data_IF_746145702144
#
_entry.id   IF_746145702144
#
_cell.length_a   1.000
_cell.length_b   1.000
_cell.length_c   1.000
_cell.angle_alpha   90.00
_cell.angle_beta   90.00
_cell.angle_gamma   90.00
#
_symmetry.space_group_name_H-M   'P 1'
#
loop_
_entity.id
_entity.type
_entity.pdbx_description
1 polymer ?
#
# COMPACT_ATOMS: atom_id res chain seq x y z
N UNK A 1 23.80 21.82 -7.04
CA UNK A 1 23.09 21.13 -6.58
C UNK A 1 23.06 20.56 -5.98
N UNK A 2 23.33 20.24 -6.30
CA UNK A 2 22.89 19.49 -6.71
C UNK A 2 22.33 18.72 -5.67
N UNK A 3 22.72 18.77 -6.56
CA UNK A 3 22.65 17.58 -6.04
C UNK A 3 22.04 17.14 -5.46
N UNK A 4 21.97 17.16 -5.21
CA UNK A 4 21.66 16.32 -5.13
C UNK A 4 21.32 16.26 -4.90
N UNK A 5 21.00 16.30 -4.62
CA UNK A 5 20.48 14.92 -4.50
C UNK A 5 19.98 14.62 -4.08
N UNK A 6 20.32 14.50 -4.21
CA UNK A 6 19.78 13.48 -4.70
C UNK A 6 19.52 12.48 -3.61
N UNK A 7 20.39 12.00 -2.94
CA UNK A 7 20.43 11.54 -2.50
C UNK A 7 19.24 11.39 -2.09
N UNK A 8 18.43 11.53 -1.80
CA UNK A 8 17.50 11.22 -1.59
C UNK A 8 17.06 10.72 -0.96
N UNK A 9 16.82 10.61 0.32
CA UNK A 9 16.19 9.49 0.85
C UNK A 9 14.81 9.50 0.35
N UNK A 10 15.06 8.11 0.11
CA UNK A 10 12.99 7.82 -0.29
C UNK A 10 13.01 7.50 1.09
N UNK A 11 11.36 8.32 0.97
CA UNK A 11 10.76 7.96 2.68
C UNK A 11 10.14 7.05 3.07
N UNK A 12 9.47 6.40 1.48
CA UNK A 12 9.10 4.88 2.02
C UNK A 12 9.47 4.33 0.90
N UNK A 13 9.24 2.85 0.75
CA UNK A 13 9.10 1.33 -0.35
C UNK A 13 8.60 0.43 0.72
N UNK A 14 8.72 0.04 -0.69
CA UNK A 14 8.39 -1.83 0.25
C UNK A 14 8.99 -2.80 0.15
N UNK A 15 8.56 -3.34 1.33
CA UNK A 15 9.94 -4.44 1.26
C UNK A 15 9.29 -5.76 1.32
N UNK A 16 7.75 -5.85 1.46
CA UNK A 16 7.71 -7.45 0.39
C UNK A 16 6.22 -7.03 0.33
N UNK A 17 5.41 -7.96 -0.58
CA UNK A 17 4.04 -7.96 -0.97
C UNK A 17 3.76 -9.26 -0.99
N UNK A 18 2.73 -9.50 -0.93
CA UNK A 18 1.98 -10.99 -0.61
C UNK A 18 0.60 -10.77 -1.51
N UNK A 19 0.25 -12.07 -2.65
CA UNK A 19 -1.05 -11.67 -3.13
C UNK A 19 -2.09 -12.77 -3.02
N UNK A 20 -3.12 -12.47 -2.63
CA UNK A 20 -4.10 -13.46 -2.41
C UNK A 20 -5.08 -13.34 -3.37
N UNK A 21 -5.69 -14.55 -4.63
CA UNK A 21 -6.37 -14.17 -5.02
C UNK A 21 -7.67 -15.60 -4.88
N UNK A 22 -8.78 -15.13 -4.64
CA UNK A 22 -9.86 -16.22 -4.35
C UNK A 22 -11.12 -15.78 -5.11
N UNK A 23 -11.84 -16.55 -5.94
CA UNK A 23 -12.44 -16.38 -6.75
C UNK A 23 -12.11 -15.45 -7.92
N UNK A 24 -13.20 -14.25 -7.98
CA UNK A 24 -12.67 -12.93 -8.34
C UNK A 24 -12.34 -11.51 -7.12
N UNK A 25 -11.80 -12.11 -6.13
CA UNK A 25 -11.01 -11.32 -5.39
C UNK A 25 -10.25 -11.37 -5.27
N UNK A 26 -9.14 -9.83 -5.52
CA UNK A 26 -7.63 -9.77 -5.55
C UNK A 26 -7.05 -8.97 -4.39
N UNK A 27 -6.78 -9.50 -3.04
CA UNK A 27 -6.01 -8.97 -2.15
C UNK A 27 -4.52 -8.33 -2.05
N UNK A 28 -4.52 -7.47 -1.74
CA UNK A 28 -2.59 -7.03 -2.08
C UNK A 28 -2.25 -6.79 -0.41
N UNK A 29 -1.51 -7.75 -0.34
CA UNK A 29 -0.94 -7.31 1.13
C UNK A 29 0.54 -6.69 1.25
N UNK A 30 0.94 -5.93 1.98
CA UNK A 30 2.19 -5.37 1.36
C UNK A 30 2.43 -4.41 2.74
N UNK A 31 3.95 -4.79 3.06
CA UNK A 31 4.82 -4.18 4.10
C UNK A 31 5.84 -3.21 3.55
N UNK A 32 5.39 -1.90 4.49
CA UNK A 32 6.41 -0.73 3.72
C UNK A 32 7.19 -0.27 4.98
N UNK A 33 8.43 0.37 4.19
CA UNK A 33 9.17 1.00 5.34
C UNK A 33 8.86 2.23 5.69
N UNK A 34 8.74 2.71 5.88
CA UNK A 34 8.75 4.71 5.97
C UNK A 34 9.66 5.20 7.76
N UNK A 35 10.50 6.36 7.01
CA UNK A 35 10.98 6.88 8.24
C UNK A 35 10.10 7.31 10.04
N UNK A 36 10.25 7.73 10.10
CA UNK A 36 9.85 8.08 11.52
C UNK A 36 9.45 9.12 11.72
N UNK A 37 9.59 10.29 10.76
CA UNK A 37 9.00 11.68 10.83
C UNK A 37 7.55 11.11 9.22
N UNK A 38 8.28 10.70 9.17
CA UNK A 38 6.69 9.85 7.51
C UNK A 38 5.60 10.22 8.26
N UNK A 39 5.78 8.95 9.08
CA UNK A 39 4.92 7.92 10.16
C UNK A 39 4.10 9.09 11.00
N UNK A 40 4.59 9.93 11.37
CA UNK A 40 3.75 11.14 12.31
C UNK A 40 2.70 11.94 11.96
N UNK A 41 2.90 12.11 10.57
CA UNK A 41 1.49 12.17 9.96
C UNK A 41 0.63 10.77 9.41
N UNK A 42 0.22 10.20 10.11
CA UNK A 42 -0.30 9.19 9.65
C UNK A 42 -1.28 8.80 8.15
N UNK A 43 -2.04 10.05 8.67
CA UNK A 43 -3.12 10.12 6.86
C UNK A 43 -2.31 10.37 6.06
N UNK A 44 -1.52 11.85 5.89
CA UNK A 44 -0.73 11.79 4.44
C UNK A 44 0.29 10.26 4.67
N UNK A 45 0.92 9.59 5.07
CA UNK A 45 1.76 8.86 4.56
C UNK A 45 0.57 7.64 4.06
N UNK A 46 -0.25 7.35 4.76
CA UNK A 46 -0.88 6.09 4.34
C UNK A 46 -1.71 6.53 2.75
N UNK A 47 -2.06 8.19 2.90
CA UNK A 47 -2.42 8.35 1.14
C UNK A 47 -1.46 7.86 0.61
N UNK A 48 0.08 8.71 0.72
CA UNK A 48 1.00 8.33 -0.31
C UNK A 48 1.27 7.04 -0.56
N UNK A 49 1.20 6.30 0.38
CA UNK A 49 1.58 4.69 0.13
C UNK A 49 0.63 4.48 -0.91
N UNK A 50 -0.83 4.48 -0.60
CA UNK A 50 -1.84 4.61 -2.09
C UNK A 50 -1.79 4.75 -3.20
N UNK A 51 -1.06 6.12 -2.70
CA UNK A 51 -0.70 6.42 -4.19
C UNK A 51 0.37 5.68 -5.26
N UNK A 52 1.53 5.61 -4.59
CA UNK A 52 2.65 4.54 -4.97
C UNK A 52 2.19 3.36 -5.45
N UNK A 53 1.53 2.66 -4.46
CA UNK A 53 0.66 1.60 -5.08
C UNK A 53 0.10 1.71 -6.44
N UNK A 54 -1.14 2.60 -6.46
CA UNK A 54 -1.68 3.03 -7.77
C UNK A 54 -0.50 3.01 -9.11
N UNK A 55 0.60 4.08 -8.72
CA UNK A 55 1.16 4.45 -9.61
C UNK A 55 2.75 3.22 -9.98
N UNK A 56 2.24 2.35 -8.99
CA UNK A 56 3.30 1.04 -9.50
C UNK A 56 4.62 1.74 -9.37
N UNK A 57 5.03 2.36 -8.44
CA UNK A 57 6.21 3.03 -8.51
C UNK A 57 7.28 3.32 -7.09
N UNK A 58 6.77 2.02 -6.41
CA UNK A 58 7.89 1.88 -5.53
C UNK A 58 9.53 1.38 -5.85
N UNK A 59 10.26 1.39 -5.09
CA UNK A 59 11.30 1.44 -6.04
C UNK A 59 11.96 0.03 -5.66
N UNK A 60 11.35 -0.70 -4.56
CA UNK A 60 12.09 -2.72 -4.70
C UNK A 60 11.02 -3.39 -5.09
N UNK A 61 9.96 -2.80 -5.47
CA UNK A 61 8.98 -3.79 -5.61
C UNK A 61 7.95 -3.53 -6.79
N UNK A 62 7.56 -3.94 -8.04
CA UNK A 62 6.79 -3.60 -8.89
C UNK A 62 5.64 -4.96 -8.92
N UNK A 63 4.24 -4.24 -9.23
CA UNK A 63 2.97 -5.01 -8.91
C UNK A 63 3.19 -6.00 -10.05
N UNK A 64 2.56 -6.75 -10.53
CA UNK A 64 2.35 -7.26 -12.17
C UNK A 64 0.57 -6.94 -12.42
N UNK A 65 0.47 -5.32 -12.21
CA UNK A 65 -1.48 -5.14 -12.94
C UNK A 65 -1.62 -5.66 -14.42
N UNK A 66 -0.70 -5.72 -14.57
CA UNK A 66 -1.00 -6.39 -16.62
C UNK A 66 -1.04 -7.57 -16.40
N UNK A 67 -0.73 -8.07 -15.84
CA UNK A 67 -1.78 -9.52 -15.63
C UNK A 67 -2.95 -9.82 -14.42
N UNK A 68 -2.68 -8.98 -13.78
CA UNK A 68 -3.92 -9.28 -12.71
C UNK A 68 -4.83 -8.50 -12.05
N UNK A 69 -4.24 -7.22 -13.03
CA UNK A 69 -5.69 -6.01 -12.71
C UNK A 69 -5.04 -5.58 -11.35
N UNK A 70 -5.75 -4.82 -11.09
CA UNK A 70 -5.66 -3.64 -10.09
C UNK A 70 -6.63 -4.56 -8.74
N UNK A 71 -5.96 -4.16 -7.18
CA UNK A 71 -6.62 -5.21 -6.28
C UNK A 71 -7.64 -4.42 -5.68
N UNK A 72 -8.35 -5.18 -5.25
CA UNK A 72 -9.51 -4.97 -4.69
C UNK A 72 -9.39 -4.78 -3.43
N UNK A 73 -8.44 -4.92 -2.98
CA UNK A 73 -8.17 -4.29 -1.33
C UNK A 73 -6.71 -4.38 -1.09
N UNK A 74 -6.56 -3.65 -0.22
CA UNK A 74 -4.69 -3.84 -0.14
C UNK A 74 -4.90 -3.24 1.78
N UNK A 75 -4.02 -4.40 2.12
CA UNK A 75 -3.46 -4.63 3.51
C UNK A 75 -1.79 -3.74 3.60
N UNK A 76 -1.72 -2.69 4.67
CA UNK A 76 -0.98 -2.16 4.75
C UNK A 76 -0.46 -2.54 5.72
N UNK A 77 1.39 -2.82 5.97
CA UNK A 77 1.75 -2.97 7.36
C UNK A 77 3.02 -2.14 7.29
N UNK A 78 3.50 -1.11 8.04
CA UNK A 78 3.86 0.28 8.02
C UNK A 78 5.49 0.05 9.00
N UNK A 79 6.58 -0.17 9.09
CA UNK A 79 7.41 -0.48 9.74
C UNK A 79 8.45 0.93 9.76
N UNK A 80 9.20 1.42 10.81
CA UNK A 80 10.40 2.87 10.39
C UNK A 80 11.56 2.03 10.25
N UNK A 81 11.64 0.72 10.22
CA UNK A 81 13.55 0.26 10.24
C UNK A 81 12.98 -1.25 9.67
N UNK A 82 14.09 -1.97 9.03
CA UNK A 82 14.41 -3.23 8.81
C UNK A 82 14.42 -3.96 9.67
N UNK A 83 15.11 -3.59 10.92
CA UNK A 83 15.18 -4.00 12.35
C UNK A 83 13.50 -4.72 12.92
N UNK A 84 13.00 -3.41 13.03
CA UNK A 84 11.59 -3.70 13.35
C UNK A 84 10.68 -4.60 12.36
N UNK A 85 11.22 -4.21 11.05
CA UNK A 85 10.42 -5.56 10.34
C UNK A 85 10.86 -6.62 10.49
N UNK A 86 11.90 -7.10 10.92
CA UNK A 86 12.65 -8.54 11.22
C UNK A 86 11.48 -8.84 12.26
N UNK A 87 11.75 -7.98 13.40
CA UNK A 87 10.70 -7.99 14.63
C UNK A 87 9.45 -8.15 14.66
N UNK A 88 8.43 -8.03 13.74
CA UNK A 88 7.43 -8.00 12.89
C UNK A 88 6.88 -6.71 14.16
N UNK A 89 7.44 -5.86 14.48
CA UNK A 89 7.24 -4.44 15.27
C UNK A 89 6.74 -3.41 14.85
N UNK A 90 5.44 -3.53 14.23
CA UNK A 90 4.49 -2.76 13.26
C UNK A 90 4.03 -1.54 14.19
N UNK A 91 4.64 0.13 13.18
CA UNK A 91 4.16 1.04 13.57
C UNK A 91 3.03 1.34 13.73
N UNK A 92 2.12 0.99 12.46
CA UNK A 92 0.96 0.90 12.02
C UNK A 92 0.33 0.35 11.37
N UNK A 93 -0.60 -0.19 10.88
CA UNK A 93 -1.20 -0.89 10.12
C UNK A 93 -2.53 -0.04 9.51
N UNK A 94 -3.42 -0.43 8.22
CA UNK A 94 -3.97 0.08 7.96
C UNK A 94 -4.76 -0.96 6.30
N UNK A 95 -5.86 -0.68 6.34
CA UNK A 95 -6.73 -1.27 5.02
C UNK A 95 -7.19 -0.31 4.00
N UNK A 96 -6.97 -0.27 2.85
CA UNK A 96 -8.02 0.01 1.94
C UNK A 96 -8.75 -0.64 1.37
N UNK A 97 -10.16 -0.33 1.56
CA UNK A 97 -11.20 -1.38 1.25
C UNK A 97 -12.23 0.09 1.27
N UNK A 98 -13.02 -1.19 0.10
CA UNK A 98 -14.49 -0.83 -0.22
C UNK A 98 -15.57 -1.02 0.77
N UNK A 99 -16.58 -0.39 0.94
CA UNK A 99 -17.63 -0.99 2.07
C UNK A 99 -18.57 -1.57 0.84
N UNK A 100 -18.51 -2.85 1.18
CA UNK A 100 -19.33 -3.47 0.35
C UNK A 100 -19.72 -4.32 1.29
N UNK A 101 -21.31 -3.70 0.85
CA UNK A 101 -22.23 -4.11 1.33
C UNK A 101 -22.83 -5.15 0.06
N UNK A 102 -22.01 -5.79 0.04
CA UNK A 102 -23.15 -6.56 -1.02
C UNK A 102 -23.36 -7.50 -1.89
N UNK A 103 -24.32 -7.90 -1.88
CA UNK A 103 -23.88 -8.79 -2.93
C UNK A 103 -23.80 -8.39 -4.20
N UNK A 104 -23.33 -7.23 -4.88
CA UNK A 104 -23.14 -6.92 -5.79
C UNK A 104 -21.17 -6.50 -5.87
N UNK A 105 -20.85 -7.67 -5.19
CA UNK A 105 -19.28 -7.32 -5.90
C UNK A 105 -19.56 -7.98 -6.74
N UNK A 106 -18.58 -5.99 -7.09
CA UNK A 106 -18.74 -5.96 -8.98
C UNK A 106 -16.84 -6.37 -8.77
N UNK A 107 -15.98 -7.41 -9.70
CA UNK A 107 -14.85 -7.69 -9.90
C UNK A 107 -14.41 -6.48 -10.37
N UNK A 108 -15.25 -5.53 -10.86
CA UNK A 108 -14.79 -4.00 -11.24
C UNK A 108 -14.36 -2.96 -10.57
N UNK A 109 -14.73 -3.73 -9.52
CA UNK A 109 -14.58 -2.01 -7.85
C UNK A 109 -13.03 -2.85 -7.61
N UNK A 110 -12.08 -1.70 -8.04
CA UNK A 110 -10.78 -2.07 -7.97
C UNK A 110 -9.98 -0.34 -7.80
N UNK A 111 -9.24 -0.45 -6.68
CA UNK A 111 -8.17 0.64 -6.52
C UNK A 111 -8.40 1.66 -7.60
N UNK A 112 -7.87 1.54 -8.72
CA UNK A 112 -7.79 2.23 -9.90
C UNK A 112 -9.61 3.01 -10.63
N UNK A 113 -10.10 1.74 -10.38
CA UNK A 113 -11.35 2.10 -11.69
C UNK A 113 -12.46 2.73 -10.29
N UNK A 114 -12.14 2.63 -9.53
CA UNK A 114 -13.69 3.10 -8.43
C UNK A 114 -13.00 3.79 -7.04
N UNK A 115 -11.46 4.81 -7.04
CA UNK A 115 -11.07 5.28 -6.53
C UNK A 115 -11.96 6.20 -5.11
N UNK A 116 -13.04 6.43 -5.59
CA UNK A 116 -13.98 7.22 -4.36
C UNK A 116 -14.93 6.00 -3.74
N UNK A 117 -14.70 4.68 -4.22
CA UNK A 117 -15.43 3.65 -3.03
C UNK A 117 -14.60 2.69 -2.30
N UNK A 118 -13.21 3.79 -2.03
CA UNK A 118 -12.44 2.81 -0.87
C UNK A 118 -12.25 3.85 0.08
N UNK A 119 -11.83 3.42 1.08
CA UNK A 119 -11.20 4.37 2.61
C UNK A 119 -10.66 3.49 2.88
N UNK A 120 -8.99 4.55 3.63
CA UNK A 120 -8.50 3.67 4.59
C UNK A 120 -9.03 3.36 5.93
N UNK A 121 -8.74 2.36 6.75
CA UNK A 121 -9.44 1.41 7.64
C UNK A 121 -8.29 1.33 8.48
N UNK A 122 -8.12 2.08 9.67
CA UNK A 122 -6.99 1.75 10.49
C UNK A 122 -7.17 0.83 11.54
N UNK A 123 -6.19 -0.09 11.99
CA UNK A 123 -6.08 -1.25 12.84
C UNK A 123 -5.69 -0.96 14.34
#
# INVERSE_FOLDING_TARGET
>A
MLSGCTKESIKMDALSSHNTTSANWYELSISIIADKDTVLDRDACSSEIIQHVLDNDFHSIRFSYDLSGYPNEVNVDIFTSEKDFKKGKVAYSFDYVTDFNTENVDIQNNIKDNPDEFEIQYK
#
